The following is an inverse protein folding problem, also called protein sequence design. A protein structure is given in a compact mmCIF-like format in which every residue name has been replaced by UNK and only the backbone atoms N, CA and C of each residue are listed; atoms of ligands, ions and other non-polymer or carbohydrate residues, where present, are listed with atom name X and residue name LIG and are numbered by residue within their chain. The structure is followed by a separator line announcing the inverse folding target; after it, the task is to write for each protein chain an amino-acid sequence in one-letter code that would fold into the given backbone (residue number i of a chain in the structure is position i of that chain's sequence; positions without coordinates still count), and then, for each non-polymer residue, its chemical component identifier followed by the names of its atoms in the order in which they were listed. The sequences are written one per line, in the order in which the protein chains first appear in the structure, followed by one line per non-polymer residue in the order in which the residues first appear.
data_IF_329739304095
#
_entry.id   IF_329739304095
#
_cell.length_a   1.000
_cell.length_b   1.000
_cell.length_c   1.000
_cell.angle_alpha   90.00
_cell.angle_beta   90.00
_cell.angle_gamma   90.00
#
_symmetry.space_group_name_H-M   'P 1'
#
loop_
_entity.id
_entity.type
_entity.pdbx_description
1 polymer ?
#
# COMPACT_ATOMS: atom_id res chain seq x y z
N UNK A 1 -5.22 29.95 30.37
CA UNK A 1 -6.33 28.98 29.62
C UNK A 1 -5.12 28.52 28.29
N UNK A 2 -4.78 27.88 28.59
CA UNK A 2 -3.45 27.24 27.48
C UNK A 2 -4.56 25.72 26.76
N UNK A 3 -4.92 26.18 25.57
CA UNK A 3 -4.68 25.40 24.56
C UNK A 3 -4.37 24.11 24.36
N UNK A 4 -5.37 23.07 24.27
CA UNK A 4 -4.59 21.47 24.16
C UNK A 4 -3.58 21.60 22.86
N UNK A 5 -2.54 21.14 23.08
CA UNK A 5 -1.66 20.93 22.35
C UNK A 5 -2.26 19.94 21.39
N UNK A 6 -2.87 19.59 20.22
CA UNK A 6 -2.93 18.59 19.46
C UNK A 6 -1.80 17.71 19.21
N UNK A 7 -1.84 16.69 19.57
CA UNK A 7 -1.02 15.35 19.46
C UNK A 7 -0.40 15.95 17.85
N UNK A 8 0.60 15.81 17.63
CA UNK A 8 1.28 15.96 16.55
C UNK A 8 1.06 15.00 15.28
N UNK A 9 0.05 15.19 14.56
CA UNK A 9 0.21 14.12 13.25
C UNK A 9 1.11 13.92 12.72
N UNK A 10 2.05 13.01 12.95
CA UNK A 10 3.04 12.82 11.77
C UNK A 10 2.43 12.55 10.56
N UNK A 11 2.18 13.42 9.43
CA UNK A 11 2.49 13.91 8.52
C UNK A 11 3.52 12.45 7.97
N UNK A 12 2.93 11.41 7.70
CA UNK A 12 3.80 10.55 7.26
C UNK A 12 4.03 11.05 5.35
N UNK A 13 5.48 11.28 5.37
CA UNK A 13 5.89 11.49 4.11
C UNK A 13 5.58 10.41 2.90
N UNK A 14 4.36 10.32 2.29
CA UNK A 14 4.95 9.18 1.34
C UNK A 14 5.35 9.86 0.20
N UNK A 15 6.29 9.14 -0.07
CA UNK A 15 7.00 9.55 -1.49
C UNK A 15 5.93 9.73 -2.74
N UNK A 16 6.58 10.65 -3.50
CA UNK A 16 5.78 11.01 -4.62
C UNK A 16 5.22 9.97 -6.05
N UNK A 17 4.30 10.20 -6.24
CA UNK A 17 3.64 9.11 -7.65
C UNK A 17 4.65 9.37 -8.56
N UNK A 18 5.55 10.38 -8.57
CA UNK A 18 6.06 11.09 -9.59
C UNK A 18 7.52 10.26 -9.97
N UNK A 19 7.89 9.92 -8.71
CA UNK A 19 9.13 9.05 -8.63
C UNK A 19 8.64 7.48 -9.10
N UNK A 20 7.80 7.11 -9.20
CA UNK A 20 7.57 5.96 -9.33
C UNK A 20 7.36 5.47 -10.76
N UNK A 21 6.38 6.75 -11.18
CA UNK A 21 5.77 6.92 -12.94
C UNK A 21 7.34 6.90 -13.42
N UNK A 22 8.32 7.35 -13.39
CA UNK A 22 9.38 7.68 -13.37
C UNK A 22 10.68 6.31 -13.58
N UNK A 23 10.08 5.11 -12.34
CA UNK A 23 10.41 4.40 -12.78
C UNK A 23 11.37 4.22 -11.24
N UNK A 24 11.30 4.80 -10.64
CA UNK A 24 12.47 5.08 -9.58
C UNK A 24 12.57 4.56 -8.15
N UNK A 25 13.14 3.86 -7.94
CA UNK A 25 13.31 2.41 -7.26
C UNK A 25 13.02 2.19 -5.71
N UNK A 26 12.44 1.65 -4.87
CA UNK A 26 11.83 1.64 -3.58
C UNK A 26 12.65 0.56 -2.78
N UNK A 27 12.65 1.33 -1.23
CA UNK A 27 13.88 0.49 -0.27
C UNK A 27 12.77 -0.71 0.32
N UNK A 28 13.43 -1.56 1.21
CA UNK A 28 12.89 -2.98 1.52
C UNK A 28 11.39 -2.27 2.26
N UNK A 29 10.18 -3.36 2.55
CA UNK A 29 9.55 -2.82 3.55
C UNK A 29 8.40 -2.01 3.15
N UNK A 30 8.45 -0.93 2.31
CA UNK A 30 7.26 -0.69 1.72
C UNK A 30 7.27 -0.13 -0.28
N UNK A 31 6.11 0.54 -0.19
CA UNK A 31 6.40 0.53 -1.74
C UNK A 31 5.14 0.61 -2.54
N UNK A 32 4.56 0.72 -3.84
CA UNK A 32 3.36 0.38 -4.13
C UNK A 32 3.54 -0.64 -5.28
N UNK A 33 1.94 -1.21 -5.52
CA UNK A 33 1.47 -2.23 -6.19
C UNK A 33 1.64 -1.88 -7.28
N UNK A 34 2.23 -2.39 -8.39
CA UNK A 34 2.30 -2.80 -9.58
C UNK A 34 1.24 -3.28 -10.10
N UNK A 35 0.75 -4.54 -9.02
CA UNK A 35 -0.08 -5.88 -9.59
C UNK A 35 -0.81 -6.09 -8.07
N UNK A 36 -2.20 -6.44 -7.81
CA UNK A 36 -2.73 -6.72 -7.63
C UNK A 36 -4.04 -7.53 -7.63
N UNK A 37 -4.39 -8.85 -6.93
CA UNK A 37 -5.35 -9.66 -7.08
C UNK A 37 -5.70 -10.57 -5.32
N UNK A 38 -6.78 -11.37 -5.96
CA UNK A 38 -7.37 -11.54 -4.51
C UNK A 38 -7.44 -13.23 -5.00
N UNK A 39 -6.78 -14.39 -4.25
CA UNK A 39 -6.79 -15.42 -3.79
C UNK A 39 -7.66 -16.39 -3.00
N UNK A 40 -8.05 -17.49 -3.07
CA UNK A 40 -8.54 -18.34 -2.15
C UNK A 40 -7.80 -19.38 -2.16
N UNK A 41 -7.64 -19.91 -1.27
CA UNK A 41 -6.84 -21.48 -0.22
C UNK A 41 -7.11 -21.95 0.69
N UNK A 42 -7.93 -23.06 0.53
CA UNK A 42 -8.46 -23.63 1.60
C UNK A 42 -9.45 -22.81 2.56
N UNK A 43 -9.66 -22.69 3.62
CA UNK A 43 -10.92 -21.65 4.25
C UNK A 43 -9.81 -20.14 4.29
N UNK A 44 -8.93 -19.78 3.39
CA UNK A 44 -8.07 -18.23 4.00
C UNK A 44 -8.50 -17.65 3.02
N UNK A 45 -8.54 -16.64 2.48
CA UNK A 45 -8.48 -15.57 1.55
C UNK A 45 -7.30 -14.82 1.67
N UNK A 46 -6.87 -14.48 0.49
CA UNK A 46 -5.19 -13.46 0.40
C UNK A 46 -5.81 -12.28 -0.61
N UNK A 47 -5.01 -11.07 -0.45
CA UNK A 47 -4.71 -10.33 -1.14
C UNK A 47 -3.67 -10.22 -1.14
N UNK A 48 -2.81 -10.30 -3.23
CA UNK A 48 -1.56 -10.93 -3.10
C UNK A 48 -1.37 -9.28 -4.21
N UNK A 49 -0.36 -9.15 -3.96
CA UNK A 49 0.14 -7.55 -4.97
C UNK A 49 1.90 -8.00 -5.51
N UNK A 50 2.16 -7.58 -6.21
CA UNK A 50 3.85 -7.32 -6.45
C UNK A 50 4.23 -5.89 -6.43
N UNK A 51 5.12 -5.61 -5.89
CA UNK A 51 6.11 -4.44 -5.66
C UNK A 51 7.03 -4.45 -6.61
N UNK A 52 7.96 -3.09 -7.22
CA UNK A 52 9.11 -2.98 -7.79
C UNK A 52 10.17 -2.47 -6.73
N UNK A 53 11.08 -3.63 -6.52
CA UNK A 53 12.14 -2.41 -5.30
C UNK A 53 13.57 -1.79 -6.56
N UNK A 54 13.83 -1.70 -5.40
CA UNK A 54 15.41 -0.35 -5.77
C UNK A 54 16.04 -0.85 -6.48
N UNK A 55 16.68 -2.33 -6.93
CA UNK A 55 17.24 -2.61 -7.66
C UNK A 55 16.58 -3.44 -9.04
N UNK A 56 15.47 -2.81 -9.08
CA UNK A 56 14.66 -3.28 -10.25
C UNK A 56 14.08 -4.66 -10.04
N UNK A 57 14.08 -5.39 -9.41
CA UNK A 57 13.50 -6.69 -9.01
C UNK A 57 12.20 -6.99 -8.10
N UNK A 58 11.52 -7.33 -8.71
CA UNK A 58 9.76 -7.88 -8.20
C UNK A 58 9.83 -8.56 -7.11
N UNK A 59 8.99 -8.07 -5.98
CA UNK A 59 8.49 -8.44 -4.59
C UNK A 59 7.35 -8.53 -4.15
N UNK A 60 6.92 -10.57 -3.89
CA UNK A 60 5.59 -10.89 -4.00
C UNK A 60 5.19 -9.93 -2.32
N UNK A 61 3.92 -9.39 -2.32
CA UNK A 61 3.64 -9.04 -0.72
C UNK A 61 2.58 -9.46 -0.78
N UNK A 62 1.78 -10.18 0.13
CA UNK A 62 0.37 -10.86 0.60
C UNK A 62 0.21 -9.98 1.88
N UNK A 63 -1.63 -9.96 2.11
CA UNK A 63 -2.58 -9.90 3.33
C UNK A 63 -3.62 -10.86 3.68
N UNK A 64 -3.72 -11.88 4.40
CA UNK A 64 -4.49 -13.16 4.93
C UNK A 64 -5.72 -11.48 5.25
N UNK A 65 -6.90 -12.35 4.46
CA UNK A 65 -8.07 -11.48 4.85
C UNK A 65 -9.79 -12.25 5.25
N UNK A 66 -9.91 -11.35 5.45
CA UNK A 66 -11.31 -11.84 5.79
C UNK A 66 -12.50 -11.69 5.01
N UNK A 67 -13.51 -12.24 4.94
CA UNK A 67 -14.43 -12.22 4.01
C UNK A 67 -15.54 -10.74 4.05
N UNK A 68 -15.04 -10.24 5.43
CA UNK A 68 -15.85 -8.99 5.85
C UNK A 68 -14.55 -7.80 4.87
N UNK A 69 -13.24 -8.01 5.54
CA UNK A 69 -12.78 -6.96 4.62
C UNK A 69 -12.46 -7.22 3.16
N UNK A 70 -12.94 -7.85 2.65
CA UNK A 70 -12.87 -8.33 0.80
C UNK A 70 -14.26 -7.39 0.51
N UNK A 71 -14.95 -7.33 1.61
CA UNK A 71 -16.35 -6.61 0.96
C UNK A 71 -16.25 -4.55 0.94
N UNK A 72 -15.50 -4.86 2.60
CA UNK A 72 -15.35 -3.40 2.71
C UNK A 72 -14.57 -2.58 1.85
N UNK A 73 -13.12 -3.34 1.55
CA UNK A 73 -11.74 -2.95 0.94
C UNK A 73 -11.68 -3.42 -0.54
N UNK A 74 -12.06 -4.17 -1.15
CA UNK A 74 -11.99 -4.96 -2.31
C UNK A 74 -12.22 -4.14 -2.90
N UNK A 75 -13.43 -3.29 -3.21
CA UNK A 75 -13.53 -2.69 -4.45
C UNK A 75 -12.81 -1.10 -4.30
N UNK A 76 -12.18 -0.79 -3.27
CA UNK A 76 -11.03 0.15 -3.38
C UNK A 76 -10.16 -0.15 -3.79
N UNK A 77 -9.68 -1.09 -3.49
CA UNK A 77 -8.01 -2.06 -4.01
C UNK A 77 -8.15 -2.31 -5.66
N UNK A 78 -9.97 -2.39 -5.57
CA UNK A 78 -9.86 -2.91 -7.79
C UNK A 78 -9.90 -1.31 -8.26
N UNK A 79 -10.40 -0.18 -7.47
CA UNK A 79 -10.82 1.06 -8.09
C UNK A 79 -9.34 2.25 -8.11
N UNK A 80 -8.34 1.72 -7.12
CA UNK A 80 -7.27 2.72 -6.91
C UNK A 80 -6.16 2.58 -7.80
N UNK A 81 -6.02 3.75 -8.60
CA UNK A 81 -4.93 3.40 -9.72
C UNK A 81 -3.54 3.17 -8.84
N UNK A 82 -3.40 3.60 -7.46
CA UNK A 82 -1.94 3.53 -6.81
C UNK A 82 -2.35 3.26 -5.40
N UNK A 83 -1.77 2.01 -5.03
CA UNK A 83 -1.78 1.62 -4.11
C UNK A 83 -0.60 1.54 -3.28
N UNK A 84 -0.56 1.75 -2.05
CA UNK A 84 0.93 1.85 -1.38
C UNK A 84 0.42 0.66 -0.14
N UNK A 85 1.78 -0.20 0.19
CA UNK A 85 1.55 -1.08 1.29
C UNK A 85 3.31 -0.98 2.15
N UNK A 86 3.19 -1.21 3.43
CA UNK A 86 4.14 -1.38 4.04
C UNK A 86 3.85 -3.30 4.48
N UNK A 87 5.18 -3.95 4.28
CA UNK A 87 5.51 -5.36 4.74
C UNK A 87 6.36 -6.18 5.61
N UNK A 88 6.07 -6.68 6.22
CA UNK A 88 7.40 -7.29 7.25
C UNK A 88 8.09 -7.93 6.37
N UNK A 89 9.47 -8.70 7.19
CA UNK A 89 10.25 -9.49 6.45
C UNK A 89 9.67 -11.12 5.84
N UNK A 90 8.58 -11.48 6.12
CA UNK A 90 7.64 -12.51 5.66
C UNK A 90 6.46 -12.10 4.84
N UNK A 91 6.97 -10.83 3.85
CA UNK A 91 6.31 -10.28 2.85
C UNK A 91 4.74 -9.92 3.38
N UNK A 92 4.57 -9.89 4.27
CA UNK A 92 3.07 -9.75 4.67
C UNK A 92 2.68 -8.50 5.07
N UNK A 93 2.00 -8.34 4.28
CA UNK A 93 1.68 -6.14 4.46
C UNK A 93 0.76 -5.87 5.98
N UNK A 94 1.35 -5.30 6.42
CA UNK A 94 0.76 -5.00 7.56
C UNK A 94 0.09 -3.81 7.68
N UNK A 95 0.16 -2.41 6.70
CA UNK A 95 -0.20 -1.37 6.33
C UNK A 95 -0.81 -0.97 4.53
N UNK A 96 -1.93 -0.62 4.46
CA UNK A 96 -1.74 -0.45 3.27
C UNK A 96 -3.02 1.16 3.26
N UNK A 97 -2.53 1.80 1.75
CA UNK A 97 -3.39 3.13 1.78
C UNK A 97 -3.67 3.21 0.18
N UNK A 98 -4.81 3.16 -0.22
CA UNK A 98 -5.31 3.61 -1.79
C UNK A 98 -5.46 5.09 -1.86
N UNK A 99 -4.67 5.46 -2.77
CA UNK A 99 -4.69 7.07 -3.08
C UNK A 99 -5.22 7.10 -4.29
N UNK A 100 -6.48 8.42 -3.92
CA UNK A 100 -7.43 8.68 -5.21
C UNK A 100 -7.31 9.62 -6.00
N UNK A 101 -6.51 11.06 -5.33
CA UNK A 101 -6.53 12.24 -5.82
C UNK A 101 -4.50 11.98 -6.74
N UNK A 102 -4.34 12.94 -7.60
CA UNK A 102 -3.19 13.23 -8.32
C UNK A 102 -2.54 14.85 -8.06
N UNK A 103 -3.75 15.65 -6.73
CA UNK A 103 -3.53 16.33 -6.20
C UNK A 103 -2.51 16.52 -4.97
N UNK A 104 -2.92 15.27 -3.85
CA UNK A 104 -2.28 14.90 -2.93
C UNK A 104 -0.63 14.71 -3.10
N UNK A 105 0.07 15.22 -4.05
CA UNK A 105 1.20 14.15 -4.71
C UNK A 105 2.22 15.29 -5.01
N UNK A 106 2.31 16.61 -5.13
CA UNK A 106 2.51 17.68 -5.87
C UNK A 106 2.54 18.75 -4.35
N UNK A 107 2.08 18.78 -3.27
CA UNK A 107 3.35 19.44 -1.84
C UNK A 107 4.10 18.42 -0.94
#
# INVERSE_FOLDING_TARGET
MDQPKHPHSILREFPSISEYTTGKPIEWGQGFLIYSTFMEEGYHNYWIGIVRLRNGHYHPVFKRVSQMWLRSSGQTILNSPYIYVHWNDHSEIEEWEAIQDKHELED
#
